data_IF_857534292388
#
_entry.id   IF_857534292388
#
_cell.length_a   1.000
_cell.length_b   1.000
_cell.length_c   1.000
_cell.angle_alpha   90.00
_cell.angle_beta   90.00
_cell.angle_gamma   90.00
#
_symmetry.space_group_name_H-M   'P 1'
#
loop_
_entity.id
_entity.type
_entity.pdbx_description
1 polymer ?
#
# COMPACT_ATOMS: atom_id res chain seq x y z
N UNK A 1 -28.49 -24.79 28.22
CA UNK A 1 -27.47 -25.38 27.45
C UNK A 1 -26.53 -24.80 26.40
N UNK A 2 -27.34 -23.53 26.29
CA UNK A 2 -27.03 -22.69 25.01
C UNK A 2 -25.96 -21.75 24.71
N UNK A 3 -25.34 -20.83 25.94
CA UNK A 3 -24.84 -19.99 26.01
C UNK A 3 -23.36 -20.41 25.39
N UNK A 4 -22.95 -21.93 26.10
CA UNK A 4 -21.54 -22.59 26.16
C UNK A 4 -21.63 -22.78 25.04
N UNK A 5 -22.50 -23.56 23.48
CA UNK A 5 -22.26 -23.78 22.59
C UNK A 5 -22.21 -22.74 21.32
N UNK A 6 -22.71 -21.36 21.93
CA UNK A 6 -22.87 -20.30 20.65
C UNK A 6 -21.32 -19.63 21.08
N UNK A 7 -20.98 -19.63 22.48
CA UNK A 7 -19.72 -18.82 22.54
C UNK A 7 -18.50 -20.38 21.63
N UNK A 8 -18.69 -21.56 21.69
CA UNK A 8 -17.88 -22.30 21.21
C UNK A 8 -18.09 -22.45 19.30
N UNK A 9 -19.29 -21.89 18.58
CA UNK A 9 -19.28 -21.93 17.62
C UNK A 9 -18.65 -20.28 17.27
N UNK A 10 -19.12 -19.17 17.77
CA UNK A 10 -18.51 -17.88 17.52
C UNK A 10 -16.64 -17.99 17.32
N UNK A 11 -15.90 -19.04 18.66
CA UNK A 11 -14.48 -18.81 18.81
C UNK A 11 -14.04 -19.68 16.95
N UNK A 12 -15.30 -20.85 17.13
CA UNK A 12 -14.46 -21.60 15.99
C UNK A 12 -14.65 -20.43 14.42
N UNK A 13 -15.67 -20.04 14.62
CA UNK A 13 -15.73 -18.93 13.09
C UNK A 13 -14.71 -18.30 13.26
N UNK A 14 -14.39 -17.00 14.10
CA UNK A 14 -13.16 -16.44 14.51
C UNK A 14 -11.88 -17.11 13.99
N UNK A 15 -11.78 -18.55 14.47
CA UNK A 15 -10.42 -19.09 13.94
C UNK A 15 -10.78 -19.89 12.50
N UNK A 16 -11.49 -20.07 12.07
CA UNK A 16 -12.39 -20.05 11.01
C UNK A 16 -11.41 -19.17 9.82
N UNK A 17 -11.91 -17.90 10.21
CA UNK A 17 -11.46 -16.59 9.18
C UNK A 17 -9.70 -15.96 9.83
N UNK A 18 -9.49 -16.49 11.09
CA UNK A 18 -7.83 -16.17 11.37
C UNK A 18 -6.81 -16.58 9.96
N UNK A 19 -7.13 -18.21 9.60
CA UNK A 19 -6.89 -19.12 9.06
C UNK A 19 -6.93 -18.78 7.77
N UNK A 20 -8.23 -18.13 7.31
CA UNK A 20 -8.64 -17.83 5.98
C UNK A 20 -7.63 -16.51 6.09
N UNK A 21 -7.44 -15.69 7.26
CA UNK A 21 -6.81 -14.45 6.76
C UNK A 21 -5.07 -14.73 6.62
N UNK A 22 -4.64 -15.72 7.27
CA UNK A 22 -3.53 -15.74 7.16
C UNK A 22 -2.85 -16.62 5.65
N UNK A 23 -3.92 -17.37 5.44
CA UNK A 23 -3.63 -17.97 3.89
C UNK A 23 -3.85 -16.87 3.16
N UNK A 24 -4.42 -15.75 3.27
CA UNK A 24 -4.64 -14.85 1.69
C UNK A 24 -3.38 -14.16 1.98
N UNK A 25 -3.14 -13.75 3.20
CA UNK A 25 -1.53 -12.63 3.43
C UNK A 25 -0.08 -13.52 3.23
N UNK A 26 -0.37 -15.10 2.94
CA UNK A 26 0.61 -15.67 2.98
C UNK A 26 0.84 -15.45 0.83
N UNK A 27 -0.09 -15.33 0.37
CA UNK A 27 -0.69 -15.74 -0.93
C UNK A 27 -0.13 -14.40 -1.93
N UNK A 28 -0.76 -13.64 -1.08
CA UNK A 28 -0.47 -11.65 -1.68
C UNK A 28 0.78 -12.06 -1.46
N UNK A 29 1.56 -12.08 -0.24
CA UNK A 29 3.07 -11.86 -0.41
C UNK A 29 3.51 -12.53 -1.20
N UNK A 30 3.16 -13.71 -2.16
CA UNK A 30 4.19 -14.68 -2.65
C UNK A 30 3.69 -14.13 -3.46
N UNK A 31 2.52 -13.33 -4.31
CA UNK A 31 2.40 -12.64 -5.59
C UNK A 31 3.13 -11.56 -5.83
N UNK A 32 3.05 -11.45 -4.51
CA UNK A 32 4.07 -9.73 -4.20
C UNK A 32 5.23 -9.74 -4.93
N UNK A 33 6.36 -10.94 -4.15
CA UNK A 33 7.41 -11.16 -4.70
C UNK A 33 7.29 -11.69 -6.23
N UNK A 34 6.46 -12.60 -6.75
CA UNK A 34 6.63 -13.10 -7.76
C UNK A 34 6.58 -12.14 -8.82
N UNK A 35 5.78 -11.31 -8.58
CA UNK A 35 5.85 -10.04 -9.25
C UNK A 35 6.53 -8.98 -9.57
N UNK A 36 7.41 -8.81 -8.55
CA UNK A 36 9.00 -8.15 -8.29
C UNK A 36 9.87 -8.74 -9.09
N UNK A 37 9.84 -10.35 -9.08
CA UNK A 37 11.09 -11.11 -9.73
C UNK A 37 10.42 -10.89 -11.36
N UNK A 38 9.38 -11.36 -11.74
CA UNK A 38 8.86 -10.63 -12.89
C UNK A 38 8.88 -9.71 -13.88
N UNK A 39 9.11 -8.75 -13.36
CA UNK A 39 8.84 -7.45 -13.41
C UNK A 39 10.29 -6.64 -13.86
N UNK A 40 11.25 -6.86 -12.36
CA UNK A 40 12.96 -7.21 -12.33
C UNK A 40 13.59 -7.71 -13.52
N UNK A 41 13.06 -9.29 -14.03
CA UNK A 41 13.99 -9.25 -15.20
C UNK A 41 13.39 -8.97 -15.99
N UNK A 42 11.91 -8.94 -16.55
CA UNK A 42 11.18 -8.56 -17.79
C UNK A 42 11.56 -7.40 -18.45
N UNK A 43 11.70 -6.00 -17.16
CA UNK A 43 12.02 -4.84 -17.42
C UNK A 43 12.85 -4.10 -16.73
N UNK A 44 14.48 -4.56 -16.89
CA UNK A 44 15.33 -4.11 -16.44
C UNK A 44 15.91 -2.55 -16.24
N UNK A 45 14.80 -1.96 -17.24
CA UNK A 45 15.50 -0.68 -17.30
C UNK A 45 14.72 0.08 -16.50
N UNK A 46 15.26 1.20 -15.68
CA UNK A 46 14.47 2.24 -14.55
C UNK A 46 14.35 3.65 -15.47
N UNK A 47 13.39 4.11 -15.61
CA UNK A 47 12.98 5.57 -16.65
C UNK A 47 12.53 6.86 -15.25
N UNK A 48 13.44 7.64 -15.54
CA UNK A 48 13.37 8.56 -14.80
C UNK A 48 12.39 9.94 -15.35
N UNK A 49 11.79 10.65 -14.79
CA UNK A 49 10.99 12.06 -15.40
C UNK A 49 12.04 13.01 -15.70
N UNK A 50 12.12 13.90 -16.57
CA UNK A 50 12.49 14.93 -17.17
C UNK A 50 12.19 15.64 -17.67
N UNK A 51 12.98 17.22 -18.38
CA UNK A 51 11.95 18.23 -18.35
C UNK A 51 11.78 18.54 -19.97
N UNK A 52 10.69 18.66 -20.79
CA UNK A 52 10.68 18.45 -22.05
C UNK A 52 9.19 19.43 -22.34
N UNK A 53 8.66 19.16 -23.70
CA UNK A 53 7.30 19.92 -24.13
C UNK A 53 6.17 18.78 -23.64
N UNK A 54 5.98 17.79 -23.48
CA UNK A 54 4.84 16.74 -23.44
C UNK A 54 4.82 16.94 -21.84
N UNK A 55 3.29 16.30 -21.42
CA UNK A 55 2.51 16.09 -20.70
C UNK A 55 3.73 15.70 -19.13
N UNK A 56 4.22 14.43 -19.92
CA UNK A 56 5.52 13.62 -18.98
C UNK A 56 6.21 13.36 -19.92
N UNK A 57 7.52 13.40 -19.81
CA UNK A 57 8.69 13.54 -20.71
C UNK A 57 9.48 12.20 -19.53
N UNK A 58 10.22 11.45 -20.20
CA UNK A 58 10.81 10.41 -19.65
C UNK A 58 12.40 9.91 -20.23
N UNK A 59 13.00 9.61 -19.52
CA UNK A 59 14.38 9.18 -20.22
C UNK A 59 14.67 7.42 -19.26
N UNK A 60 15.75 6.93 -20.02
CA UNK A 60 16.43 5.66 -19.40
C UNK A 60 17.47 6.00 -18.83
N UNK A 61 17.78 5.42 -17.43
CA UNK A 61 18.84 5.58 -16.73
C UNK A 61 20.07 5.35 -17.61
N UNK A 62 20.13 4.37 -18.28
CA UNK A 62 21.05 3.92 -18.82
C UNK A 62 20.98 4.56 -20.52
N UNK A 63 20.15 5.53 -20.53
CA UNK A 63 20.59 5.49 -22.37
C UNK A 63 21.42 6.38 -22.30
N UNK A 64 22.10 6.80 -23.56
CA UNK A 64 23.19 7.08 -24.36
C UNK A 64 23.09 8.54 -23.89
N UNK A 65 23.97 9.47 -23.53
CA UNK A 65 24.31 10.62 -24.05
C UNK A 65 23.33 11.41 -25.09
N UNK A 66 22.56 12.18 -25.15
CA UNK A 66 21.88 12.81 -26.09
C UNK A 66 20.56 12.12 -26.29
N UNK A 67 20.43 10.85 -26.07
CA UNK A 67 18.88 10.46 -26.26
C UNK A 67 18.01 11.04 -25.85
N UNK A 68 16.99 11.16 -27.04
CA UNK A 68 15.28 11.58 -26.87
C UNK A 68 14.50 10.96 -25.91
N UNK A 69 13.93 12.02 -25.69
CA UNK A 69 13.24 11.97 -24.31
C UNK A 69 11.49 11.23 -24.84
N UNK A 70 11.55 10.21 -23.66
CA UNK A 70 10.00 9.33 -24.52
C UNK A 70 8.96 9.92 -23.79
N UNK A 71 7.90 10.82 -24.93
CA UNK A 71 6.69 11.45 -24.45
C UNK A 71 5.55 10.54 -24.26
N UNK A 72 5.07 11.10 -23.16
CA UNK A 72 3.76 10.32 -22.61
C UNK A 72 2.48 11.10 -22.61
N UNK A 73 1.97 11.38 -23.89
CA UNK A 73 0.45 11.93 -23.92
C UNK A 73 -0.51 11.61 -23.68
N UNK A 74 -2.16 11.96 -23.02
CA UNK A 74 -3.29 11.60 -23.62
C UNK A 74 -3.60 11.04 -25.11
N UNK A 75 -2.85 11.59 -26.10
CA UNK A 75 -3.37 11.59 -26.92
C UNK A 75 -3.50 9.92 -27.57
N UNK A 76 -4.42 9.85 -28.64
CA UNK A 76 -4.60 8.23 -29.29
C UNK A 76 -2.94 8.02 -29.74
N UNK A 77 -2.48 6.96 -28.99
CA UNK A 77 -1.20 6.42 -29.38
C UNK A 77 -0.08 6.84 -28.37
N UNK A 78 -0.46 8.00 -27.53
CA UNK A 78 0.94 8.31 -26.68
C UNK A 78 0.97 7.62 -25.17
N UNK A 79 0.77 6.41 -25.14
CA UNK A 79 0.35 5.39 -24.80
C UNK A 79 1.29 3.77 -25.21
N UNK A 80 1.61 4.19 -26.29
CA UNK A 80 2.59 2.90 -27.53
C UNK A 80 3.71 1.88 -27.22
N UNK A 81 4.48 3.46 -26.19
CA UNK A 81 5.92 2.49 -25.60
C UNK A 81 6.01 2.99 -24.16
N UNK A 82 6.93 2.12 -23.70
CA UNK A 82 7.24 2.02 -22.49
C UNK A 82 8.08 3.13 -22.31
N UNK A 83 7.94 3.86 -21.02
CA UNK A 83 7.68 3.99 -19.78
C UNK A 83 5.88 3.84 -19.73
N UNK A 84 5.34 4.99 -20.43
CA UNK A 84 3.95 5.30 -20.87
C UNK A 84 3.03 3.88 -20.60
N UNK A 85 1.73 4.24 -19.80
CA UNK A 85 0.65 3.34 -19.48
C UNK A 85 -0.55 3.55 -19.40
N UNK A 86 -1.73 3.05 -19.73
CA UNK A 86 -3.04 3.32 -19.84
C UNK A 86 -3.46 3.69 -18.14
N UNK A 87 -3.82 5.13 -17.79
CA UNK A 87 -3.93 5.70 -16.32
C UNK A 87 -2.56 6.34 -15.29
N UNK A 88 -2.02 6.23 -16.10
CA UNK A 88 -0.18 6.84 -15.80
C UNK A 88 -0.58 8.12 -14.67
N UNK A 89 -1.91 8.49 -15.64
CA UNK A 89 -2.43 10.26 -14.70
C UNK A 89 -2.66 9.34 -12.94
N UNK A 90 -3.12 8.95 -12.69
CA UNK A 90 -3.63 8.25 -11.68
C UNK A 90 -2.64 8.30 -10.17
N UNK A 91 -1.18 8.09 -10.75
CA UNK A 91 -0.11 7.01 -9.89
C UNK A 91 -0.11 8.78 -9.37
N UNK A 92 -0.05 10.42 -10.20
CA UNK A 92 0.00 11.34 -9.21
C UNK A 92 -1.31 11.52 -7.98
N UNK A 93 -2.10 11.37 -8.55
CA UNK A 93 -3.22 11.42 -7.35
C UNK A 93 -3.43 9.99 -6.64
N UNK A 94 -2.74 8.95 -6.23
CA UNK A 94 -2.71 7.99 -5.43
C UNK A 94 -1.41 8.51 -4.48
N UNK A 95 -0.35 9.46 -4.84
CA UNK A 95 0.86 9.03 -4.36
C UNK A 95 0.65 10.79 -3.55
N UNK A 96 -0.25 11.80 -4.29
CA UNK A 96 -0.07 12.89 -3.49
C UNK A 96 -0.76 12.53 -2.04
N UNK A 97 -0.84 13.70 -1.38
CA UNK A 97 -1.06 13.41 0.52
C UNK A 97 -2.58 12.93 0.72
N UNK A 98 -3.36 13.85 -0.35
CA UNK A 98 -5.06 13.72 -0.19
C UNK A 98 -5.40 12.24 -0.58
N UNK A 99 -4.86 11.86 -1.65
CA UNK A 99 -5.03 10.73 -2.27
C UNK A 99 -4.78 9.32 -1.18
N UNK A 100 -3.13 9.05 -0.99
CA UNK A 100 -2.87 8.70 -0.17
C UNK A 100 -3.24 8.41 1.28
N UNK A 101 -4.05 9.31 1.91
CA UNK A 101 -5.15 9.30 2.98
C UNK A 101 -6.45 8.80 2.89
N UNK A 102 -7.16 9.61 1.09
CA UNK A 102 -8.49 9.29 1.43
C UNK A 102 -8.96 8.38 1.06
N UNK A 103 -7.94 7.82 -0.01
CA UNK A 103 -8.67 6.20 -0.81
C UNK A 103 -8.49 5.19 0.11
N UNK A 104 -6.95 4.63 0.84
CA UNK A 104 -7.36 3.36 1.46
C UNK A 104 -8.52 3.64 2.81
N UNK A 105 -8.64 4.97 3.51
CA UNK A 105 -9.81 5.31 4.44
C UNK A 105 -11.30 4.86 4.11
N UNK A 106 -11.46 5.37 2.69
CA UNK A 106 -12.23 5.27 2.19
C UNK A 106 -13.64 4.34 2.47
N UNK A 107 -12.84 2.96 2.47
CA UNK A 107 -14.03 2.07 2.69
C UNK A 107 -14.18 2.24 4.32
N UNK A 108 -13.21 2.55 5.29
CA UNK A 108 -13.69 2.49 6.53
C UNK A 108 -14.67 3.24 6.84
N UNK A 109 -14.65 4.63 6.00
CA UNK A 109 -15.35 5.79 6.45
C UNK A 109 -16.83 5.77 5.94
N UNK A 110 -16.96 4.60 4.30
CA UNK A 110 -18.39 4.16 4.33
C UNK A 110 -18.98 3.08 5.46
N UNK A 111 -18.05 2.35 5.86
CA UNK A 111 -18.79 1.34 6.76
C UNK A 111 -19.06 2.02 7.99
N UNK A 112 -18.38 2.64 8.48
CA UNK A 112 -18.25 4.06 9.96
C UNK A 112 -20.27 4.41 9.38
N UNK A 113 -19.71 5.29 8.53
CA UNK A 113 -21.09 6.02 8.14
C UNK A 113 -22.85 4.89 8.17
N UNK A 114 -22.29 4.73 7.46
CA UNK A 114 -23.50 3.58 7.56
C UNK A 114 -24.03 2.79 8.54
N UNK A 115 -22.91 2.47 9.34
CA UNK A 115 -22.92 2.10 11.02
C UNK A 115 -23.72 3.13 11.93
N UNK A 116 -23.37 4.76 11.84
CA UNK A 116 -24.17 5.68 12.69
C UNK A 116 -25.17 6.06 11.92
N UNK A 117 -25.70 5.73 10.84
CA UNK A 117 -27.26 6.23 10.06
C UNK A 117 -27.89 5.09 10.14
N UNK A 118 -27.78 3.72 10.78
CA UNK A 118 -28.02 2.46 10.97
C UNK A 118 -28.68 2.62 12.15
N UNK A 119 -30.19 1.63 12.89
CA UNK A 119 -31.07 1.72 14.11
C UNK A 119 -29.95 0.77 15.25
N UNK A 120 -28.72 0.65 14.87
CA UNK A 120 -28.07 0.02 16.34
C UNK A 120 -26.41 0.25 16.44
N UNK A 121 -26.83 2.12 16.66
CA UNK A 121 -25.52 2.60 17.10
C UNK A 121 -25.67 2.49 18.64
N UNK A 122 -24.03 1.77 18.83
CA UNK A 122 -23.83 1.92 20.53
C UNK A 122 -22.35 1.97 20.54
N UNK A 123 -21.85 2.54 22.02
CA UNK A 123 -20.75 3.34 21.90
C UNK A 123 -19.91 2.33 22.04
N UNK A 124 -19.35 0.94 22.18
CA UNK A 124 -18.86 0.11 22.17
C UNK A 124 -18.20 -0.42 20.49
N UNK A 125 -19.29 -0.22 19.98
CA UNK A 125 -19.02 -0.10 17.94
C UNK A 125 -18.18 1.42 17.77
N UNK A 126 -18.26 1.90 18.11
CA UNK A 126 -18.22 3.22 17.61
C UNK A 126 -16.45 3.03 18.30
N UNK A 127 -16.43 2.90 19.19
CA UNK A 127 -14.43 2.83 20.14
C UNK A 127 -14.07 1.70 18.99
N UNK A 128 -14.51 0.52 18.16
CA UNK A 128 -13.89 -0.22 17.50
C UNK A 128 -13.68 0.32 16.21
N UNK A 129 -14.45 1.04 15.74
CA UNK A 129 -14.33 1.96 14.13
C UNK A 129 -13.12 3.09 14.72
N UNK A 130 -13.58 3.98 15.74
CA UNK A 130 -12.55 4.55 15.87
C UNK A 130 -11.11 4.18 16.27
N UNK A 131 -10.80 3.24 16.77
CA UNK A 131 -9.65 2.78 17.34
C UNK A 131 -9.01 1.61 15.72
N UNK A 132 -9.89 1.37 15.13
CA UNK A 132 -9.18 0.65 13.70
C UNK A 132 -8.96 1.66 12.55
N UNK A 133 -9.45 3.23 13.35
CA UNK A 133 -9.13 4.37 12.11
C UNK A 133 -8.03 4.68 13.12
N UNK A 134 -7.56 4.70 13.82
CA UNK A 134 -5.84 5.13 14.82
C UNK A 134 -5.45 3.99 14.21
N UNK A 135 -5.68 2.71 13.98
CA UNK A 135 -4.48 2.11 13.34
C UNK A 135 -4.49 2.25 12.15
N UNK A 136 -5.05 2.29 11.40
CA UNK A 136 -5.04 2.82 9.58
C UNK A 136 -3.71 4.03 9.87
N UNK A 137 -4.40 5.23 10.51
CA UNK A 137 -3.65 6.50 10.66
C UNK A 137 -2.15 6.28 11.04
N UNK A 138 -1.89 5.48 11.99
CA UNK A 138 -0.90 5.03 12.97
C UNK A 138 0.39 4.65 11.72
N UNK A 139 -0.82 3.35 10.70
CA UNK A 139 -0.10 2.82 9.58
C UNK A 139 0.66 3.57 8.41
N UNK A 140 -0.26 5.04 8.22
CA UNK A 140 -0.22 5.74 7.69
C UNK A 140 1.04 7.03 7.31
N UNK A 141 1.07 7.57 9.20
CA UNK A 141 1.91 8.02 9.63
C UNK A 141 3.60 7.34 9.93
N UNK A 142 3.28 6.29 9.83
CA UNK A 142 4.66 5.56 10.03
C UNK A 142 5.10 5.65 8.83
N UNK A 143 4.42 5.30 7.93
CA UNK A 143 5.29 5.01 6.62
C UNK A 143 5.22 7.27 6.06
N UNK A 144 5.11 7.92 6.54
CA UNK A 144 5.02 9.22 6.38
C UNK A 144 6.34 9.82 6.89
N UNK A 145 6.21 9.41 8.42
CA UNK A 145 7.21 10.18 9.23
C UNK A 145 8.65 8.95 9.52
N UNK A 146 8.49 8.22 9.52
CA UNK A 146 9.49 7.22 9.90
C UNK A 146 10.29 6.75 8.36
N UNK A 147 9.53 6.07 7.50
CA UNK A 147 10.27 5.62 6.18
C UNK A 147 10.60 6.66 5.22
N UNK A 148 9.65 7.79 5.02
CA UNK A 148 10.17 9.22 4.28
C UNK A 148 11.08 9.64 4.83
N UNK A 149 10.85 10.38 5.70
CA UNK A 149 11.59 11.68 6.80
C UNK A 149 12.69 11.31 7.50
N UNK A 150 12.78 9.48 8.19
CA UNK A 150 13.64 8.98 8.90
C UNK A 150 14.41 8.28 7.93
N UNK A 151 14.36 7.38 7.12
CA UNK A 151 14.93 6.63 6.58
C UNK A 151 16.08 7.60 5.56
N UNK A 152 15.13 8.71 5.13
CA UNK A 152 15.73 9.38 3.93
C UNK A 152 16.93 10.51 4.52
N UNK A 153 16.92 10.90 5.37
CA UNK A 153 17.87 11.75 6.56
C UNK A 153 18.85 10.52 7.08
N UNK A 154 18.82 9.51 7.41
CA UNK A 154 19.66 8.22 7.68
C UNK A 154 20.34 8.33 6.66
N UNK A 155 20.32 7.72 5.28
CA UNK A 155 20.50 7.47 4.11
C UNK A 155 21.49 8.30 3.70
N UNK A 156 20.89 10.36 3.66
CA UNK A 156 21.74 10.97 3.11
C UNK A 156 22.96 11.48 4.12
N UNK A 157 22.76 10.79 4.99
CA UNK A 157 24.25 10.70 5.95
C UNK A 157 25.16 9.77 5.68
N UNK A 158 24.62 8.73 5.81
CA UNK A 158 25.18 7.57 5.22
C UNK A 158 26.15 7.18 4.37
N UNK A 159 25.48 7.93 3.18
CA UNK A 159 26.25 8.43 1.56
C UNK A 159 27.23 9.74 1.87
N UNK A 160 26.95 10.45 2.88
CA UNK A 160 27.80 11.82 2.65
C UNK A 160 29.10 11.11 3.45
N UNK A 161 28.91 10.14 4.57
CA UNK A 161 30.12 9.54 5.30
C UNK A 161 31.11 8.90 4.56
N UNK A 162 30.57 7.58 3.81
CA UNK A 162 31.06 6.53 3.02
C UNK A 162 31.54 6.85 1.75
N UNK A 163 30.95 7.83 0.96
CA UNK A 163 31.17 7.66 -0.52
C UNK A 163 32.27 9.34 -1.13
N UNK A 164 32.22 10.42 -0.25
CA UNK A 164 32.99 11.43 -0.26
C UNK A 164 32.24 11.80 -1.47
N UNK A 165 31.33 11.20 -2.35
CA UNK A 165 31.05 11.93 -3.35
C UNK A 165 29.70 12.99 -3.26
N UNK A 166 29.75 14.07 -3.72
CA UNK A 166 28.16 14.92 -4.09
C UNK A 166 27.56 14.61 -5.18
N UNK A 167 26.55 14.29 -4.54
CA UNK A 167 25.13 13.99 -5.74
C UNK A 167 25.27 14.43 -7.22
N UNK A 168 26.28 15.37 -7.56
CA UNK A 168 25.92 16.26 -8.82
C UNK A 168 26.87 15.01 -10.06
N UNK A 169 26.86 14.14 -10.16
CA UNK A 169 27.41 13.44 -11.15
C UNK A 169 26.72 12.54 -11.90
N UNK A 170 25.67 13.25 -12.39
CA UNK A 170 24.87 12.11 -13.55
C UNK A 170 24.42 12.81 -14.76
N UNK A 171 24.74 12.26 -15.59
CA UNK A 171 24.66 13.03 -17.35
C UNK A 171 23.62 13.89 -17.10
N UNK A 172 22.05 13.12 -16.65
CA UNK A 172 20.78 13.54 -17.07
C UNK A 172 20.56 14.28 -15.97
N UNK A 173 21.18 14.97 -15.05
CA UNK A 173 20.92 16.08 -14.09
C UNK A 173 20.65 17.36 -14.82
N UNK A 174 21.08 18.04 -15.82
CA UNK A 174 20.23 18.81 -16.48
C UNK A 174 19.41 18.95 -17.17
N UNK A 175 18.83 17.93 -17.56
CA UNK A 175 17.54 17.42 -17.95
C UNK A 175 16.71 17.75 -17.02
N UNK A 176 16.57 17.38 -15.25
CA UNK A 176 15.45 17.25 -14.51
C UNK A 176 15.78 18.80 -14.36
N UNK A 177 13.79 19.05 -13.73
CA UNK A 177 13.76 20.35 -13.01
C UNK A 177 14.43 20.22 -11.90
N UNK A 178 14.59 19.36 -11.29
CA UNK A 178 15.37 19.86 -9.80
C UNK A 178 17.18 19.70 -9.98
N UNK A 179 17.74 19.78 -10.86
CA UNK A 179 18.93 19.65 -11.24
C UNK A 179 19.63 19.02 -10.71
N UNK A 180 19.44 17.92 -9.82
CA UNK A 180 19.67 16.65 -8.77
C UNK A 180 19.42 15.13 -9.32
N UNK A 181 20.73 14.67 -9.03
CA UNK A 181 20.45 13.23 -9.34
C UNK A 181 20.14 12.26 -8.13
N UNK A 182 18.82 11.82 -7.97
CA UNK A 182 18.30 10.95 -6.78
C UNK A 182 19.71 10.03 -6.30
N UNK A 183 20.97 9.86 -5.38
CA UNK A 183 22.04 9.20 -5.48
C UNK A 183 21.18 8.34 -3.72
N UNK A 184 20.95 7.57 -4.52
CA UNK A 184 20.23 6.67 -3.28
C UNK A 184 18.68 6.60 -2.58
N UNK A 185 18.46 5.47 -2.34
CA UNK A 185 17.32 5.06 -2.22
C UNK A 185 15.75 6.35 -1.89
N UNK A 186 15.85 7.09 -2.83
CA UNK A 186 14.58 7.80 -2.87
C UNK A 186 13.66 7.31 -3.76
N UNK A 187 13.77 5.85 -3.80
CA UNK A 187 13.03 5.35 -4.99
C UNK A 187 12.62 4.10 -4.26
N UNK A 188 12.03 3.87 -3.51
CA UNK A 188 10.97 2.96 -2.89
C UNK A 188 9.44 3.14 -2.46
N UNK A 189 9.10 4.11 -2.36
CA UNK A 189 8.25 5.75 -1.36
C UNK A 189 6.95 4.58 -2.04
N UNK A 190 6.67 4.61 -3.49
CA UNK A 190 5.65 3.94 -3.93
C UNK A 190 5.44 2.65 -3.71
N UNK A 191 6.09 2.06 -3.95
CA UNK A 191 5.96 0.94 -3.92
C UNK A 191 5.69 0.50 -1.78
N UNK A 192 6.10 0.95 -1.07
CA UNK A 192 6.01 1.10 0.15
C UNK A 192 4.77 1.47 0.64
N UNK A 193 4.48 2.85 0.29
CA UNK A 193 3.00 3.52 -0.10
C UNK A 193 1.51 2.27 -0.94
N UNK A 194 1.81 2.15 -1.68
CA UNK A 194 0.76 0.85 -2.72
C UNK A 194 0.80 -0.20 -1.42
N UNK A 195 1.82 -0.58 -0.96
CA UNK A 195 1.77 -2.17 -0.55
C UNK A 195 1.09 -1.78 0.72
N UNK A 196 1.90 -0.80 1.69
CA UNK A 196 1.34 -0.25 2.94
C UNK A 196 -0.16 0.37 3.41
N UNK A 197 -0.16 1.15 2.32
CA UNK A 197 -1.68 1.52 2.73
C UNK A 197 -2.84 1.35 1.86
N UNK A 198 -2.14 0.96 0.54
CA UNK A 198 -3.28 0.64 -0.11
C UNK A 198 -3.96 -0.82 -0.02
N UNK A 199 -3.07 -2.11 -0.27
CA UNK A 199 -3.20 -3.34 0.17
C UNK A 199 -2.86 -3.77 1.14
N UNK A 200 -2.24 -3.45 2.14
CA UNK A 200 -2.39 -4.06 3.66
C UNK A 200 -3.89 -3.65 4.40
N UNK A 201 -4.27 -2.22 4.35
CA UNK A 201 -5.14 -1.48 5.02
C UNK A 201 -6.76 -2.51 4.11
N UNK A 202 -6.64 -2.41 2.73
CA UNK A 202 -7.87 -3.26 2.08
C UNK A 202 -7.90 -4.87 2.83
N UNK A 203 -6.68 -5.31 2.78
CA UNK A 203 -6.84 -6.88 3.57
C UNK A 203 -7.15 -6.82 4.92
N UNK A 204 -6.94 -6.06 5.78
CA UNK A 204 -7.40 -5.82 7.00
C UNK A 204 -9.01 -5.68 6.96
N UNK A 205 -9.43 -4.65 6.32
CA UNK A 205 -10.59 -4.18 6.51
C UNK A 205 -11.29 -5.24 5.65
N UNK A 206 -10.82 -6.09 4.62
CA UNK A 206 -11.13 -7.53 4.17
C UNK A 206 -11.63 -8.58 5.44
N UNK A 207 -10.83 -8.93 6.26
CA UNK A 207 -10.67 -9.28 6.89
C UNK A 207 -12.01 -9.01 8.67
N UNK A 208 -11.61 -8.03 8.66
CA UNK A 208 -12.61 -7.33 9.66
C UNK A 208 -14.29 -7.79 9.44
N UNK A 209 -14.76 -7.17 7.77
CA UNK A 209 -15.95 -7.18 7.12
C UNK A 209 -16.25 -8.62 7.55
N UNK A 210 -15.09 -9.99 7.24
CA UNK A 210 -15.75 -11.26 7.47
C UNK A 210 -16.40 -11.88 8.55
N UNK A 211 -15.15 -11.46 9.52
CA UNK A 211 -15.59 -11.52 11.03
C UNK A 211 -17.11 -10.68 11.38
N UNK A 212 -17.04 -9.90 11.40
CA UNK A 212 -18.10 -8.82 11.59
C UNK A 212 -19.38 -8.71 10.73
N UNK A 213 -19.73 -9.63 10.25
CA UNK A 213 -20.72 -9.75 9.28
C UNK A 213 -21.19 -10.90 9.13
N UNK A 214 -22.20 -12.07 9.75
CA UNK A 214 -22.72 -13.30 9.68
C UNK A 214 -23.74 -13.28 8.35
N UNK A 215 -23.46 -13.10 7.45
CA UNK A 215 -24.20 -13.15 6.58
C UNK A 215 -24.58 -12.69 4.93
N UNK A 216 -25.22 -12.67 4.11
CA UNK A 216 -25.02 -11.56 2.49
C UNK A 216 -25.49 -10.18 3.00
N UNK A 217 -24.95 -9.11 3.03
CA UNK A 217 -26.06 -8.01 2.59
C UNK A 217 -25.38 -7.08 1.52
N UNK A 218 -26.19 -6.17 0.91
CA UNK A 218 -25.84 -5.25 -0.12
C UNK A 218 -24.49 -4.51 0.41
N UNK A 219 -24.19 -3.78 1.89
CA UNK A 219 -23.02 -3.25 2.20
C UNK A 219 -21.78 -3.57 2.16
N UNK A 220 -22.15 -5.19 2.60
CA UNK A 220 -21.12 -5.76 2.81
C UNK A 220 -20.46 -5.97 1.08
N UNK A 221 -21.56 -6.53 0.59
CA UNK A 221 -20.92 -6.91 -1.27
C UNK A 221 -20.45 -5.69 -1.71
N UNK A 222 -20.81 -4.37 -1.40
CA UNK A 222 -20.44 -3.09 -1.79
C UNK A 222 -19.19 -2.77 -1.10
N UNK A 223 -19.06 -2.99 -0.15
CA UNK A 223 -17.42 -2.64 0.39
C UNK A 223 -16.42 -3.50 0.19
N UNK A 224 -17.12 -4.55 0.06
CA UNK A 224 -16.01 -5.39 -0.33
C UNK A 224 -15.52 -5.56 -2.46
N UNK A 225 -16.25 -5.38 -3.09
CA UNK A 225 -16.19 -4.71 -4.39
C UNK A 225 -15.32 -3.40 -4.44
N UNK A 226 -15.67 -2.47 -3.07
CA UNK A 226 -14.76 -1.00 -3.27
C UNK A 226 -13.05 -1.75 -2.78
N UNK A 227 -13.45 -3.00 -1.80
CA UNK A 227 -11.87 -2.83 -1.81
C UNK A 227 -10.92 -3.60 -2.45
N UNK A 228 -11.81 -4.54 -3.34
CA UNK A 228 -11.15 -5.32 -4.64
C UNK A 228 -10.94 -3.94 -5.63
N UNK A 229 -11.91 -2.92 -5.99
CA UNK A 229 -11.33 -2.01 -7.05
C UNK A 229 -10.05 -1.04 -6.28
N UNK A 230 -10.07 -0.78 -5.08
CA UNK A 230 -8.83 -0.17 -4.32
C UNK A 230 -7.43 -0.96 -4.31
N UNK A 231 -7.74 -2.64 -4.35
CA UNK A 231 -6.62 -3.48 -4.19
C UNK A 231 -6.08 -3.39 -5.39
N UNK A 232 -7.09 -3.95 -6.64
CA UNK A 232 -7.03 -3.65 -8.02
C UNK A 232 -6.27 -2.64 -8.40
N UNK A 233 -6.61 -1.64 -7.94
CA UNK A 233 -6.10 -0.57 -9.07
C UNK A 233 -4.03 0.02 -7.95
N UNK A 234 -4.39 -0.70 -6.81
CA UNK A 234 -2.85 -0.70 -6.07
C UNK A 234 -1.82 -1.64 -6.81
N UNK A 235 -2.55 -3.13 -7.21
CA UNK A 235 -1.51 -3.88 -7.49
C UNK A 235 -0.94 -3.59 -9.26
N UNK A 236 -2.15 -2.56 -9.81
CA UNK A 236 -2.06 -2.20 -11.31
C UNK A 236 -0.76 -1.44 -11.25
N UNK A 237 -1.16 -0.47 -10.49
CA UNK A 237 0.02 0.38 -10.05
C UNK A 237 1.27 -0.14 -9.76
N UNK A 238 1.40 -0.89 -8.91
CA UNK A 238 2.27 -1.30 -8.12
C UNK A 238 3.17 -2.19 -9.58
N UNK A 239 2.86 -2.27 -10.20
CA UNK A 239 2.93 -3.56 -11.37
C UNK A 239 3.40 -2.71 -12.26
N UNK A 240 3.09 -1.58 -12.81
CA UNK A 240 4.00 -0.55 -13.42
C UNK A 240 5.20 0.22 -12.74
N UNK A 241 4.64 0.59 -11.67
CA UNK A 241 6.10 1.24 -10.33
C UNK A 241 6.97 0.32 -10.51
N UNK A 242 7.14 -0.99 -10.41
CA UNK A 242 8.07 -2.13 -10.56
C UNK A 242 8.86 -2.40 -11.50
N UNK A 243 8.34 -1.95 -12.60
CA UNK A 243 8.18 -2.61 -13.97
C UNK A 243 9.18 -1.32 -14.36
N UNK A 244 9.15 -0.19 -13.87
CA UNK A 244 9.09 1.19 -15.11
C UNK A 244 10.04 1.93 -14.01
N UNK A 245 10.03 1.89 -12.49
CA UNK A 245 10.31 3.69 -12.25
C UNK A 245 11.65 3.02 -11.10
N UNK A 246 11.96 1.81 -11.06
CA UNK A 246 12.41 1.33 -9.98
C UNK A 246 13.35 0.49 -10.50
N UNK A 247 14.90 -0.04 -9.88
CA UNK A 247 15.54 -0.89 -9.68
C UNK A 247 14.98 -2.06 -8.90
N UNK A 248 15.49 -3.03 -9.46
CA UNK A 248 15.39 -4.59 -8.53
C UNK A 248 15.91 -4.13 -7.29
N UNK A 249 16.96 -3.50 -6.99
CA UNK A 249 17.19 -3.81 -5.81
C UNK A 249 16.61 -2.51 -5.14
N UNK A 250 15.88 -1.82 -5.06
CA UNK A 250 14.56 -0.68 -5.26
C UNK A 250 13.64 -1.45 -4.59
N UNK A 251 13.00 -2.14 -5.78
CA UNK A 251 11.79 -2.92 -5.29
C UNK A 251 11.66 -4.11 -4.41
N UNK A 252 12.77 -4.56 -3.99
CA UNK A 252 13.24 -5.55 -3.40
C UNK A 252 13.05 -5.19 -1.88
N UNK A 253 13.49 -4.05 -1.77
CA UNK A 253 13.61 -3.57 -0.61
C UNK A 253 12.73 -2.94 0.11
N UNK A 254 12.30 -2.33 -1.11
CA UNK A 254 10.57 -1.17 -0.64
C UNK A 254 9.48 -2.55 -0.19
N UNK A 255 9.60 -3.59 -0.87
CA UNK A 255 8.88 -5.03 -0.48
C UNK A 255 9.13 -5.05 1.11
N UNK A 256 10.42 -5.74 1.15
CA UNK A 256 11.04 -6.09 2.67
C UNK A 256 10.53 -5.07 3.83
N UNK A 257 10.89 -3.69 3.52
CA UNK A 257 10.40 -2.40 4.32
C UNK A 257 9.09 -2.72 4.39
N UNK A 258 7.88 -3.14 3.20
CA UNK A 258 6.39 -2.82 3.87
C UNK A 258 6.43 -4.11 4.34
N UNK A 259 6.31 -5.23 4.33
CA UNK A 259 6.68 -6.53 4.76
C UNK A 259 7.08 -6.69 6.34
N UNK A 260 8.16 -6.30 6.24
CA UNK A 260 8.67 -5.87 8.10
C UNK A 260 7.62 -4.90 9.14
N UNK A 261 7.50 -3.52 8.53
CA UNK A 261 7.28 -2.87 8.93
C UNK A 261 5.45 -2.55 9.52
N UNK A 262 4.51 -3.05 8.36
CA UNK A 262 3.37 -3.03 8.38
C UNK A 262 3.23 -4.36 8.07
N UNK A 263 2.75 -4.81 6.90
CA UNK A 263 2.18 -6.28 6.89
C UNK A 263 2.28 -8.01 7.81
N UNK A 264 3.45 -8.09 8.32
CA UNK A 264 3.97 -8.93 9.07
C UNK A 264 3.06 -8.35 10.58
N UNK A 265 3.41 -7.06 10.97
CA UNK A 265 2.37 -7.35 12.42
C UNK A 265 0.89 -7.02 12.18
N UNK A 266 0.59 -6.50 10.91
CA UNK A 266 -1.12 -6.77 10.49
C UNK A 266 -1.59 -8.07 10.41
N UNK A 267 -0.36 -8.70 10.31
CA UNK A 267 -1.01 -10.30 9.84
C UNK A 267 -1.00 -10.88 11.49
N UNK A 268 -0.13 -10.44 12.00
CA UNK A 268 0.05 -11.07 13.52
C UNK A 268 -0.93 -9.97 14.84
N UNK A 269 -1.27 -9.32 13.92
CA UNK A 269 -2.36 -9.02 14.77
C UNK A 269 -4.03 -9.20 14.79
N UNK A 270 -3.94 -9.93 12.89
CA UNK A 270 -5.31 -10.65 13.07
C UNK A 270 -5.28 -11.57 13.41
N UNK A 271 -3.56 -12.96 14.03
CA UNK A 271 -3.93 -13.89 14.65
C UNK A 271 -4.46 -13.86 16.07
N UNK A 272 -4.36 -12.12 16.53
CA UNK A 272 -4.45 -11.66 18.17
C UNK A 272 -3.30 -12.56 19.27
N UNK A 273 -2.08 -12.21 18.34
CA UNK A 273 -0.73 -12.44 18.69
C UNK A 273 -0.35 -11.78 20.06
N UNK A 274 -0.48 -10.48 20.12
CA UNK A 274 -0.11 -9.63 21.14
C UNK A 274 -1.11 -9.16 22.09
N UNK A 275 -1.91 -10.32 22.40
CA UNK A 275 -2.46 -10.75 23.42
C UNK A 275 -2.46 -10.03 24.90
N UNK A 276 -1.24 -10.22 25.15
CA UNK A 276 -0.26 -9.56 25.71
C UNK A 276 -0.25 -8.24 26.56
N UNK A 277 -0.69 -7.15 25.39
CA UNK A 277 -0.61 -5.75 25.08
C UNK A 277 -2.37 -5.33 24.49
N UNK A 278 -2.68 -4.75 25.89
CA UNK A 278 -3.63 -4.53 26.31
C UNK A 278 -4.68 -3.69 25.31
N UNK A 279 -3.64 -2.58 24.34
CA UNK A 279 -4.33 -1.78 23.13
C UNK A 279 -4.23 -2.46 21.90
N UNK A 280 -3.21 -3.52 21.83
CA UNK A 280 -3.36 -4.13 20.40
C UNK A 280 -3.46 -5.32 19.90
N UNK A 281 -4.64 -6.03 21.29
CA UNK A 281 -5.44 -7.11 21.22
C UNK A 281 -6.26 -6.72 19.56
N UNK A 282 -6.84 -7.79 19.42
CA UNK A 282 -7.80 -8.02 18.03
C UNK A 282 -8.86 -7.83 18.49
N UNK A 283 -9.89 -7.67 19.22
CA UNK A 283 -11.21 -7.12 19.84
C UNK A 283 -11.21 -5.48 19.77
N UNK A 284 -9.91 -5.23 19.87
CA UNK A 284 -10.03 -3.86 19.99
C UNK A 284 -10.52 -2.79 18.88
N UNK A 285 -10.33 -3.94 17.18
CA UNK A 285 -10.56 -3.56 15.76
C UNK A 285 -11.55 -4.01 15.26
N UNK A 286 -11.73 -5.14 15.88
CA UNK A 286 -12.81 -6.10 14.92
C UNK A 286 -14.36 -6.43 16.00
N UNK A 287 -15.27 -6.21 15.66
CA UNK A 287 -16.46 -6.67 16.10
C UNK A 287 -16.91 -8.06 16.33
N UNK A 288 -16.81 -8.63 17.13
CA UNK A 288 -17.04 -9.72 17.74
C UNK A 288 -18.38 -10.35 17.76
N UNK A 289 -18.98 -11.62 16.63
CA UNK A 289 -20.39 -11.39 16.19
C UNK A 289 -21.17 -11.43 17.62
N UNK A 290 -22.23 -11.10 18.15
CA UNK A 290 -23.00 -10.79 19.00
C UNK A 290 -23.98 -11.95 19.31
N UNK A 291 -23.63 -12.52 20.63
CA UNK A 291 -24.93 -13.94 20.87
C UNK A 291 -26.01 -13.00 20.57
N UNK A 292 -26.39 -13.78 19.72
CA UNK A 292 -27.59 -14.07 19.05
C UNK A 292 -28.62 -14.85 20.43
#
# INVERSE_FOLDING_TARGET
>A
MTSKKLVAVQKAQLMRHQIDARGLFGVINALLLLMVLYTSNRYPHKFVRVDGDCDSNWLAVDAPQGSEAICCNKEAGGYANAPCYTGMDLMPILSSLQGAWAIPLSGLVFNYGSMMLGPRVTMPRVRVYVRRGLLYAGIMALRTLVLYQGLGALEQQFWNLFTGHSRAACWYAAQRHSKRCPAGFDHSDHIVLLVSHYLSISMFEWFALNVESTGPSLKRTCLRLWLLVVGGIATYLLFYTASYFHTTAENLLGLVIAQGCIMVPLVLLTQDYFTSIPWLRLTNFILLPEKS
#
